data_IF_021413805718
#
_entry.id   IF_021413805718
#
_cell.length_a   1.000
_cell.length_b   1.000
_cell.length_c   1.000
_cell.angle_alpha   90.00
_cell.angle_beta   90.00
_cell.angle_gamma   90.00
#
_symmetry.space_group_name_H-M   'P 1'
#
loop_
_entity.id
_entity.type
_entity.pdbx_description
1 polymer ?
#
# COMPACT_ATOMS: atom_id res chain seq x y z
N UNK A 1 33.97 25.66 37.13
CA UNK A 1 32.86 26.73 36.25
C UNK A 1 32.23 25.94 35.08
N UNK A 2 30.89 26.52 35.16
CA UNK A 2 29.85 26.21 34.64
C UNK A 2 29.60 26.13 33.18
N UNK A 3 29.24 25.33 32.55
CA UNK A 3 28.69 25.64 30.73
C UNK A 3 27.69 25.02 31.00
N UNK A 4 26.97 25.98 29.62
CA UNK A 4 25.28 26.01 29.25
C UNK A 4 25.52 25.26 27.87
N UNK A 5 24.99 24.00 27.56
CA UNK A 5 25.24 23.55 26.60
C UNK A 5 23.97 23.94 25.70
N UNK A 6 23.65 24.18 24.67
CA UNK A 6 21.87 24.23 23.99
C UNK A 6 22.56 22.59 22.77
N UNK A 7 21.04 21.72 23.26
CA UNK A 7 21.57 20.39 22.58
C UNK A 7 19.83 20.31 21.62
N UNK A 8 19.85 19.99 20.31
CA UNK A 8 18.86 20.00 19.72
C UNK A 8 19.16 18.32 19.37
N UNK A 9 17.77 17.62 19.50
CA UNK A 9 18.06 16.38 18.73
C UNK A 9 17.21 15.65 17.28
N UNK A 10 18.48 15.22 17.24
CA UNK A 10 18.09 14.70 15.46
C UNK A 10 18.40 13.60 15.38
N UNK A 11 16.73 12.58 15.62
CA UNK A 11 16.32 11.07 15.23
C UNK A 11 16.32 10.73 16.59
N UNK A 12 17.59 10.05 17.01
CA UNK A 12 17.59 9.33 18.43
C UNK A 12 18.96 10.38 19.42
N UNK A 13 19.27 10.73 18.94
CA UNK A 13 20.67 11.18 19.06
C UNK A 13 20.44 12.95 19.76
N UNK A 14 21.31 13.16 20.78
CA UNK A 14 21.20 14.70 21.19
C UNK A 14 22.38 15.54 20.84
N UNK A 15 22.79 16.30 20.02
CA UNK A 15 23.60 16.88 19.24
C UNK A 15 24.26 18.25 19.70
N UNK A 16 25.62 18.55 20.51
CA UNK A 16 25.53 19.92 21.05
C UNK A 16 25.84 20.95 19.64
N UNK A 17 24.52 22.21 20.13
CA UNK A 17 24.73 22.97 18.77
C UNK A 17 25.98 24.37 19.11
N UNK A 18 25.31 24.36 20.23
CA UNK A 18 26.33 25.60 21.31
C UNK A 18 26.84 25.50 22.14
N UNK A 19 27.72 26.47 23.19
CA UNK A 19 27.77 26.00 24.75
C UNK A 19 28.46 27.90 25.39
N UNK A 20 27.81 28.39 26.06
CA UNK A 20 27.70 29.57 26.94
C UNK A 20 28.37 29.45 28.43
N UNK A 21 28.98 30.36 28.77
CA UNK A 21 29.46 30.43 29.87
C UNK A 21 28.47 31.19 31.20
N UNK A 22 27.60 31.89 30.78
CA UNK A 22 26.60 32.57 31.11
C UNK A 22 25.23 31.88 30.28
N UNK A 23 24.43 31.70 31.78
CA UNK A 23 23.11 31.45 31.43
C UNK A 23 21.92 32.24 30.71
N UNK A 24 21.78 33.45 30.79
CA UNK A 24 20.96 34.21 29.91
C UNK A 24 21.34 34.35 28.50
N UNK A 25 22.56 34.34 28.20
CA UNK A 25 22.59 34.29 26.56
C UNK A 25 22.30 32.69 26.58
N UNK A 26 22.58 31.80 26.60
CA UNK A 26 22.41 30.66 26.35
C UNK A 26 21.06 30.95 25.98
N UNK A 27 20.41 30.95 27.30
CA UNK A 27 18.83 31.04 27.39
C UNK A 27 17.97 31.47 26.05
N UNK A 28 18.47 32.62 26.03
CA UNK A 28 17.66 33.69 25.02
C UNK A 28 18.58 33.49 23.26
N UNK A 29 19.41 32.49 23.24
CA UNK A 29 19.42 31.46 22.26
C UNK A 29 18.65 30.80 21.78
N UNK A 30 18.23 29.58 22.79
CA UNK A 30 17.40 28.82 23.04
C UNK A 30 15.87 29.40 22.72
N UNK A 31 15.50 30.20 23.54
CA UNK A 31 14.57 30.96 23.29
C UNK A 31 14.18 31.10 21.56
N UNK A 32 15.26 31.93 21.07
CA UNK A 32 15.22 32.41 19.86
C UNK A 32 15.33 31.18 19.01
N UNK A 33 16.05 30.26 19.10
CA UNK A 33 15.91 28.74 17.75
C UNK A 33 14.57 28.06 18.06
N UNK A 34 13.91 28.25 19.16
CA UNK A 34 12.59 27.83 19.01
C UNK A 34 11.73 28.30 18.58
N UNK A 35 11.78 30.05 17.88
CA UNK A 35 11.05 30.81 17.53
C UNK A 35 11.75 30.92 15.86
N UNK A 36 12.17 30.31 15.56
CA UNK A 36 13.36 30.53 14.66
C UNK A 36 13.46 29.28 13.65
N UNK A 37 13.87 28.83 14.37
CA UNK A 37 14.34 27.13 13.58
C UNK A 37 13.23 25.97 14.10
N UNK A 38 12.51 25.94 14.94
CA UNK A 38 11.59 25.51 15.49
C UNK A 38 11.95 24.21 15.66
N UNK A 39 12.91 23.58 16.14
CA UNK A 39 13.73 22.06 16.58
C UNK A 39 12.59 20.90 16.98
N UNK A 40 12.52 20.47 16.72
CA UNK A 40 10.99 19.26 17.40
C UNK A 40 11.39 18.54 18.53
N UNK A 41 13.11 18.81 18.87
CA UNK A 41 13.22 18.70 20.52
C UNK A 41 14.32 19.84 20.77
N UNK A 42 14.39 20.27 22.01
CA UNK A 42 15.46 21.08 22.43
C UNK A 42 15.44 20.90 24.00
N UNK A 43 16.82 21.14 24.30
CA UNK A 43 17.27 21.35 25.91
C UNK A 43 18.41 22.11 25.90
N UNK A 44 18.38 22.93 26.91
CA UNK A 44 19.67 23.59 27.55
C UNK A 44 19.78 22.56 28.91
N UNK A 45 21.48 22.29 28.16
CA UNK A 45 21.77 21.54 29.72
C UNK A 45 23.19 21.96 30.46
N UNK A 46 22.82 22.30 31.82
CA UNK A 46 24.33 22.78 32.41
C UNK A 46 25.08 21.45 32.88
N UNK A 47 26.42 21.71 32.13
CA UNK A 47 27.12 21.55 32.90
C UNK A 47 28.73 22.04 33.47
N UNK A 48 28.74 20.83 34.96
CA UNK A 48 29.56 22.14 35.74
C UNK A 48 30.75 21.02 35.90
N UNK A 49 31.77 21.40 36.00
CA UNK A 49 32.94 21.24 36.55
C UNK A 49 33.25 20.79 37.40
N UNK A 50 33.49 19.68 38.26
CA UNK A 50 33.75 19.05 39.92
C UNK A 50 35.00 18.91 39.48
N UNK A 51 35.72 18.71 40.67
CA UNK A 51 37.06 18.03 40.45
C UNK A 51 37.43 17.29 40.04
N UNK A 52 38.45 17.24 39.19
CA UNK A 52 38.76 15.80 39.28
C UNK A 52 38.40 15.09 37.67
N UNK A 53 38.16 15.90 36.89
CA UNK A 53 37.85 15.46 35.42
C UNK A 53 36.14 15.14 35.34
N UNK A 54 35.65 14.77 36.54
CA UNK A 54 33.95 14.55 37.00
C UNK A 54 33.14 16.23 35.77
N UNK A 55 31.98 15.87 35.21
CA UNK A 55 31.18 16.78 34.93
C UNK A 55 29.78 16.36 35.76
N UNK A 56 29.30 17.28 36.46
CA UNK A 56 27.32 17.27 36.65
C UNK A 56 26.97 17.64 35.86
N UNK A 57 26.01 17.40 35.05
CA UNK A 57 25.44 17.41 34.50
C UNK A 57 23.71 17.42 34.65
N UNK A 58 22.95 18.50 34.37
CA UNK A 58 22.12 18.80 34.30
C UNK A 58 21.06 19.32 33.40
N UNK A 59 20.06 18.82 32.83
CA UNK A 59 18.84 19.82 31.98
C UNK A 59 18.46 20.64 33.05
N UNK A 60 18.56 22.06 32.37
CA UNK A 60 17.74 23.16 33.12
C UNK A 60 16.33 23.93 32.12
N UNK A 61 15.82 23.54 31.06
CA UNK A 61 15.08 24.13 30.30
C UNK A 61 15.10 22.66 29.24
N UNK A 62 13.88 22.69 29.10
CA UNK A 62 12.93 21.53 27.99
C UNK A 62 12.20 22.01 27.04
N UNK A 63 12.10 22.35 25.71
CA UNK A 63 11.50 22.90 24.40
C UNK A 63 11.02 22.00 23.32
N UNK A 64 10.57 22.70 22.49
CA UNK A 64 9.88 21.94 21.13
C UNK A 64 8.87 20.88 21.46
N UNK A 65 8.64 20.59 22.82
CA UNK A 65 6.97 19.93 22.83
C UNK A 65 5.97 19.78 22.06
N UNK A 66 5.44 20.91 21.81
CA UNK A 66 4.50 20.97 21.00
C UNK A 66 4.71 20.74 19.44
N UNK A 67 5.83 20.92 18.71
CA UNK A 67 6.27 20.52 17.55
C UNK A 67 5.78 18.76 17.41
N UNK A 68 6.57 17.99 18.24
CA UNK A 68 6.84 16.74 18.51
C UNK A 68 5.55 16.40 18.45
N UNK A 69 4.38 16.91 19.57
CA UNK A 69 3.14 16.65 19.42
C UNK A 69 2.27 16.80 17.99
N UNK A 70 2.96 17.75 17.76
CA UNK A 70 1.90 18.08 16.24
C UNK A 70 2.54 17.23 15.16
N UNK A 71 3.73 16.59 14.74
CA UNK A 71 4.28 15.74 14.09
C UNK A 71 3.82 14.51 14.26
N UNK A 72 4.04 14.19 15.77
CA UNK A 72 3.06 12.57 16.28
C UNK A 72 1.44 12.60 15.59
N UNK A 73 0.70 13.48 15.58
CA UNK A 73 -0.34 13.88 15.31
C UNK A 73 -0.84 13.59 13.90
N UNK A 74 0.51 14.42 12.84
CA UNK A 74 0.35 14.32 11.38
C UNK A 74 0.51 12.03 11.35
N UNK A 75 1.97 11.77 11.56
CA UNK A 75 2.03 10.69 11.42
C UNK A 75 0.93 9.83 11.83
N UNK A 76 0.43 9.79 13.05
CA UNK A 76 -1.03 8.86 13.05
C UNK A 76 -2.14 8.69 12.25
N UNK A 77 -2.23 10.29 11.57
CA UNK A 77 -3.37 10.68 10.33
C UNK A 77 -2.90 9.88 9.49
N UNK A 78 -1.40 10.41 9.01
CA UNK A 78 -1.27 9.54 7.77
C UNK A 78 -1.05 7.78 8.07
N UNK A 79 -0.97 7.58 8.73
CA UNK A 79 -1.30 5.80 8.77
C UNK A 79 -2.50 5.33 8.79
N UNK A 80 -3.61 6.59 9.79
CA UNK A 80 -4.70 5.50 9.37
C UNK A 80 -5.51 5.68 8.02
N UNK A 81 -4.70 6.91 7.19
CA UNK A 81 -5.30 7.07 5.94
C UNK A 81 -4.49 5.81 4.68
N UNK A 82 -3.39 5.58 5.28
CA UNK A 82 -2.44 4.64 4.44
C UNK A 82 -3.43 3.47 5.06
N UNK A 83 -4.03 3.14 6.28
CA UNK A 83 -4.26 1.86 6.79
C UNK A 83 -6.07 1.49 5.61
N UNK A 84 -6.60 3.07 5.60
CA UNK A 84 -7.81 3.19 4.87
C UNK A 84 -7.82 2.36 3.16
N UNK A 85 -6.71 3.26 2.54
CA UNK A 85 -6.65 2.45 1.56
C UNK A 85 -6.26 1.63 1.40
N UNK A 86 -5.49 1.01 2.21
CA UNK A 86 -5.10 -0.82 1.86
C UNK A 86 -6.69 -1.28 2.25
N UNK A 87 -7.56 -1.10 2.76
CA UNK A 87 -8.82 -1.73 3.46
C UNK A 87 -9.96 -1.59 2.03
N UNK A 88 -9.86 -0.20 1.61
CA UNK A 88 -10.69 -0.01 0.00
C UNK A 88 -9.78 -0.44 -1.10
N UNK A 89 -8.52 -0.74 -1.26
CA UNK A 89 -8.35 -1.61 -2.24
C UNK A 89 -8.58 -2.99 -2.01
N UNK A 90 -8.50 -3.60 -1.02
CA UNK A 90 -8.83 -5.49 -1.01
C UNK A 90 -10.50 -5.27 -0.78
N UNK A 91 -11.10 -4.18 -0.92
CA UNK A 91 -12.60 -4.30 -1.03
C UNK A 91 -12.78 -4.63 -2.35
N UNK A 92 -12.20 -3.74 -2.84
CA UNK A 92 -12.37 -3.04 -4.76
C UNK A 92 -11.95 -4.51 -5.27
N UNK A 93 -10.84 -5.45 -4.77
CA UNK A 93 -10.17 -6.64 -5.23
C UNK A 93 -11.24 -7.28 -5.42
N UNK A 94 -11.75 -7.94 -3.86
CA UNK A 94 -13.18 -8.75 -4.16
C UNK A 94 -14.15 -8.61 -4.50
N UNK A 95 -14.42 -6.98 -5.04
CA UNK A 95 -15.41 -7.04 -5.49
C UNK A 95 -15.06 -6.97 -7.08
N UNK A 96 -13.97 -7.03 -7.79
CA UNK A 96 -13.53 -7.37 -8.68
C UNK A 96 -13.84 -8.72 -9.12
N UNK A 97 -13.56 -9.40 -8.49
CA UNK A 97 -13.02 -10.98 -8.10
C UNK A 97 -14.56 -11.73 -8.48
N UNK A 98 -15.31 -11.15 -7.59
CA UNK A 98 -16.78 -12.09 -7.48
C UNK A 98 -17.76 -11.84 -8.90
N UNK A 99 -17.17 -10.14 -9.31
CA UNK A 99 -17.73 -9.93 -10.52
C UNK A 99 -17.74 -10.93 -11.32
N UNK A 100 -15.89 -10.87 -11.82
CA UNK A 100 -15.56 -11.78 -12.72
C UNK A 100 -16.06 -13.02 -12.43
N UNK A 101 -15.81 -14.01 -11.81
CA UNK A 101 -16.84 -15.26 -11.10
C UNK A 101 -18.43 -15.17 -11.56
N UNK A 102 -19.04 -13.53 -11.64
CA UNK A 102 -20.38 -13.95 -12.11
C UNK A 102 -20.54 -13.67 -12.84
N UNK A 103 -19.93 -13.15 -13.75
CA UNK A 103 -19.38 -13.05 -15.64
C UNK A 103 -19.18 -14.05 -16.13
N UNK A 104 -18.58 -14.96 -15.99
CA UNK A 104 -17.61 -16.42 -16.25
C UNK A 104 -19.35 -17.35 -15.87
N UNK A 105 -19.92 -17.36 -14.99
CA UNK A 105 -21.00 -18.34 -14.77
C UNK A 105 -22.03 -17.98 -16.24
N UNK A 106 -22.39 -16.93 -15.81
CA UNK A 106 -23.09 -16.15 -17.24
C UNK A 106 -22.76 -16.32 -18.59
N UNK A 107 -21.08 -16.35 -18.90
CA UNK A 107 -20.76 -16.84 -19.84
C UNK A 107 -21.01 -18.29 -20.17
N UNK A 108 -20.49 -19.11 -19.44
CA UNK A 108 -20.42 -20.83 -19.03
C UNK A 108 -21.80 -21.16 -19.43
N UNK A 109 -23.33 -20.71 -18.65
CA UNK A 109 -24.71 -20.94 -19.03
C UNK A 109 -24.87 -20.54 -20.25
N UNK A 110 -24.57 -19.63 -21.29
CA UNK A 110 -24.53 -18.82 -22.71
C UNK A 110 -23.94 -19.79 -23.32
N UNK A 111 -22.80 -20.93 -23.05
CA UNK A 111 -22.07 -21.90 -23.98
C UNK A 111 -22.93 -22.95 -23.92
N UNK A 112 -22.95 -23.25 -22.84
CA UNK A 112 -24.09 -24.59 -23.01
C UNK A 112 -25.63 -24.67 -23.57
N UNK A 113 -26.10 -23.54 -23.43
CA UNK A 113 -27.66 -23.25 -23.92
C UNK A 113 -27.04 -23.16 -25.76
N UNK A 114 -26.67 -22.38 -25.98
CA UNK A 114 -25.90 -22.33 -27.73
C UNK A 114 -25.27 -23.66 -28.21
N UNK A 115 -24.22 -24.67 -27.16
CA UNK A 115 -24.35 -26.09 -27.34
C UNK A 115 -25.32 -27.17 -27.82
N UNK A 116 -26.40 -26.96 -26.37
CA UNK A 116 -27.81 -28.15 -26.53
C UNK A 116 -28.36 -27.00 -27.80
N UNK A 117 -28.67 -25.87 -28.09
CA UNK A 117 -29.12 -25.53 -29.39
C UNK A 117 -28.43 -26.02 -30.81
N UNK A 118 -27.46 -26.02 -31.11
CA UNK A 118 -26.59 -26.49 -32.05
C UNK A 118 -26.56 -28.16 -32.53
N UNK A 119 -26.53 -29.20 -31.35
CA UNK A 119 -26.47 -30.17 -31.19
C UNK A 119 -27.75 -30.97 -31.73
N UNK A 120 -28.81 -31.05 -31.82
CA UNK A 120 -30.05 -31.35 -32.34
C UNK A 120 -29.70 -30.97 -34.17
N UNK A 121 -29.77 -29.90 -34.49
CA UNK A 121 -29.77 -29.25 -36.20
C UNK A 121 -28.38 -30.17 -36.76
N UNK A 122 -26.99 -29.84 -35.88
CA UNK A 122 -25.86 -30.81 -36.32
C UNK A 122 -26.50 -32.13 -36.58
N UNK A 123 -26.82 -32.83 -35.80
CA UNK A 123 -27.84 -34.33 -35.66
C UNK A 123 -28.38 -34.44 -36.77
N UNK A 124 -29.26 -33.24 -37.22
CA UNK A 124 -30.54 -33.99 -38.46
C UNK A 124 -29.65 -33.78 -39.61
N UNK A 125 -28.89 -32.22 -39.96
CA UNK A 125 -27.90 -32.40 -41.10
C UNK A 125 -26.65 -33.46 -40.67
N UNK A 126 -26.34 -33.97 -40.24
CA UNK A 126 -25.38 -35.30 -40.43
C UNK A 126 -26.06 -36.73 -40.65
N UNK A 127 -27.43 -36.35 -40.13
CA UNK A 127 -28.25 -37.89 -40.27
C UNK A 127 -28.73 -37.55 -41.73
N UNK A 128 -29.03 -36.43 -42.36
CA UNK A 128 -29.40 -36.63 -44.16
C UNK A 128 -28.46 -37.14 -44.89
N UNK A 129 -27.01 -36.10 -44.62
CA UNK A 129 -25.94 -36.71 -45.20
C UNK A 129 -25.73 -37.74 -45.13
N UNK A 130 -25.72 -38.86 -44.14
CA UNK A 130 -25.61 -40.28 -44.24
C UNK A 130 -26.74 -40.79 -44.76
N UNK A 131 -27.41 -40.32 -45.33
CA UNK A 131 -28.85 -40.86 -46.16
C UNK A 131 -28.56 -40.74 -47.24
N UNK A 132 -28.37 -39.51 -47.85
CA UNK A 132 -27.80 -39.16 -49.14
C UNK A 132 -26.83 -39.97 -49.91
N UNK A 133 -25.78 -40.27 -48.67
CA UNK A 133 -24.62 -41.10 -49.37
C UNK A 133 -24.84 -42.50 -48.99
N UNK A 134 -25.89 -42.98 -48.46
CA UNK A 134 -26.54 -44.69 -48.38
C UNK A 134 -27.35 -44.56 -49.70
N UNK A 135 -28.50 -43.73 -50.37
CA UNK A 135 -28.84 -43.88 -51.83
C UNK A 135 -27.87 -43.37 -52.52
N UNK A 136 -26.88 -42.72 -52.95
CA UNK A 136 -25.88 -42.96 -53.32
C UNK A 136 -25.13 -43.90 -53.81
N UNK A 137 -24.88 -44.77 -52.96
CA UNK A 137 -24.42 -46.06 -52.99
C UNK A 137 -24.86 -46.82 -53.42
N UNK A 138 -26.15 -46.79 -53.06
CA UNK A 138 -27.87 -48.05 -53.82
C UNK A 138 -27.73 -47.48 -55.39
N UNK A 139 -27.84 -46.54 -55.73
CA UNK A 139 -27.60 -45.82 -57.19
C UNK A 139 -26.73 -46.24 -57.69
N UNK A 140 -25.70 -46.01 -57.33
CA UNK A 140 -23.99 -46.73 -57.72
C UNK A 140 -24.07 -48.15 -58.13
N UNK A 141 -24.63 -48.82 -57.14
CA UNK A 141 -24.62 -50.11 -57.26
C UNK A 141 -25.64 -50.85 -58.17
N UNK A 142 -26.64 -50.37 -58.06
CA UNK A 142 -27.48 -50.59 -58.47
C UNK A 142 -27.21 -50.28 -60.27
N UNK A 143 -26.49 -48.89 -60.55
CA UNK A 143 -26.72 -48.75 -62.11
C UNK A 143 -25.14 -49.69 -62.68
N UNK A 144 -23.92 -50.02 -61.88
CA UNK A 144 -23.44 -50.91 -62.24
C UNK A 144 -23.88 -52.28 -62.23
N UNK A 145 -24.93 -53.06 -61.80
CA UNK A 145 -25.01 -54.14 -61.82
C UNK A 145 -26.20 -54.59 -63.04
N UNK A 146 -26.80 -53.30 -63.49
CA UNK A 146 -28.03 -53.29 -64.83
C UNK A 146 -27.01 -52.96 -66.09
N UNK A 147 -25.82 -52.40 -65.65
CA UNK A 147 -24.71 -51.83 -67.15
C UNK A 147 -23.84 -53.31 -67.43
N UNK A 148 -23.75 -54.03 -67.23
CA UNK A 148 -23.10 -55.52 -67.15
C UNK A 148 -24.11 -56.67 -68.14
#
# INVERSE_FOLDING_TARGET
MSIYEIQVKSGERWTVEDASEEYDVAFERVLRMERVEQPGELRLRRVDQIRTGISRERTVYEGGSRIRQERRARYALEERNALKQRIQDRQSHKRMTETAKVEAEIEAKRQTRLQAQTHPVYMTLMSGFILLLGLGAMYFVQHSLFVS
#
